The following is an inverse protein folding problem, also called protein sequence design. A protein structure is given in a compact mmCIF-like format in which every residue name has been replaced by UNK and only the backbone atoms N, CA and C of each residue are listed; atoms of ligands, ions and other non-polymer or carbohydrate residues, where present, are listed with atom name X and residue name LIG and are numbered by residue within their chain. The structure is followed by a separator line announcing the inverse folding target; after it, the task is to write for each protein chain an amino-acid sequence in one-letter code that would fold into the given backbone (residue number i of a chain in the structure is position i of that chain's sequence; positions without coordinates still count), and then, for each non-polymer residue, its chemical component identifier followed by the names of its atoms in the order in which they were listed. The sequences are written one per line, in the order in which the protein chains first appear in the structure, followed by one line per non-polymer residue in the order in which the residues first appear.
data_IF_474800027803
#
_entry.id   IF_474800027803
#
_cell.length_a   1.000
_cell.length_b   1.000
_cell.length_c   1.000
_cell.angle_alpha   90.00
_cell.angle_beta   90.00
_cell.angle_gamma   90.00
#
_symmetry.space_group_name_H-M   'P 1'
#
loop_
_entity.id
_entity.type
_entity.pdbx_description
1 polymer ?
#
# COMPACT_ATOMS: atom_id res chain seq x y z
N UNK A 1 -13.74 23.33 14.57
CA UNK A 1 -13.50 21.66 13.46
C UNK A 1 -12.87 20.38 14.15
N UNK A 2 -13.72 19.55 14.24
CA UNK A 2 -13.19 18.11 14.44
C UNK A 2 -12.40 18.00 14.03
N UNK A 3 -11.04 17.13 14.13
CA UNK A 3 -9.57 16.82 12.63
C UNK A 3 -10.84 15.66 12.64
N UNK A 4 -10.61 15.87 10.86
CA UNK A 4 -11.18 14.48 10.07
C UNK A 4 -9.90 13.21 10.21
N UNK A 5 -9.06 13.30 10.57
CA UNK A 5 -8.16 11.94 10.72
C UNK A 5 -7.63 12.20 11.98
N UNK A 6 -9.25 11.04 12.93
CA UNK A 6 -8.45 11.00 14.44
C UNK A 6 -7.83 9.33 14.33
N UNK A 7 -7.04 9.72 15.72
CA UNK A 7 -6.61 7.77 15.75
C UNK A 7 -7.31 6.74 15.26
N UNK A 8 -8.38 7.11 15.72
CA UNK A 8 -9.65 5.69 15.44
C UNK A 8 -9.76 5.84 13.76
N UNK A 9 -9.59 6.78 12.73
CA UNK A 9 -9.16 6.84 11.61
C UNK A 9 -8.05 6.26 10.86
N UNK A 10 -7.25 6.23 11.34
CA UNK A 10 -5.33 6.55 11.09
C UNK A 10 -5.21 5.17 10.78
N UNK A 11 -5.21 4.73 12.33
CA UNK A 11 -4.54 3.16 12.59
C UNK A 11 -5.07 2.43 11.95
N UNK A 12 -6.18 2.78 11.63
CA UNK A 12 -6.93 1.05 10.61
C UNK A 12 -6.19 1.12 9.14
N UNK A 13 -5.91 2.57 8.57
CA UNK A 13 -4.96 2.43 7.52
C UNK A 13 -4.04 2.43 6.98
N UNK A 14 -3.06 2.69 8.35
CA UNK A 14 -1.92 2.23 8.55
C UNK A 14 -2.01 0.41 8.55
N UNK A 15 -2.46 -0.36 9.28
CA UNK A 15 -2.79 -1.27 9.45
C UNK A 15 -2.61 -2.23 7.88
N UNK A 16 -3.68 -1.65 7.45
CA UNK A 16 -4.23 -1.72 5.50
C UNK A 16 -3.11 -1.70 4.61
N UNK A 17 -2.46 -0.93 4.71
CA UNK A 17 -0.79 -0.44 4.20
C UNK A 17 -0.07 -1.48 4.22
N UNK A 18 0.73 -1.76 6.31
CA UNK A 18 0.90 -2.95 6.06
C UNK A 18 0.77 -3.76 5.91
N UNK A 19 -0.70 -4.19 5.57
CA UNK A 19 -0.80 -5.79 4.95
C UNK A 19 -0.35 -5.80 3.55
N UNK A 20 -0.87 -4.48 3.06
CA UNK A 20 0.34 -4.78 1.14
C UNK A 20 1.24 -4.69 1.01
N UNK A 21 2.21 -4.58 2.28
CA UNK A 21 3.19 -4.24 2.45
C UNK A 21 3.86 -5.69 3.00
N UNK A 22 3.35 -6.43 3.99
CA UNK A 22 3.66 -8.12 4.06
C UNK A 22 3.30 -9.08 2.76
N UNK A 23 1.85 -8.19 2.05
CA UNK A 23 1.48 -9.39 0.94
C UNK A 23 3.12 -8.75 -0.41
N UNK A 24 3.08 -8.14 -0.58
CA UNK A 24 4.42 -7.34 -1.35
C UNK A 24 5.58 -8.24 -0.90
N UNK A 25 6.02 -8.14 -0.02
CA UNK A 25 7.38 -8.85 0.48
C UNK A 25 6.93 -10.51 0.45
N UNK A 26 5.89 -11.31 0.32
CA UNK A 26 5.93 -12.44 0.10
C UNK A 26 5.55 -12.84 -1.40
N UNK A 27 4.87 -11.81 -2.44
CA UNK A 27 5.44 -11.74 -3.76
C UNK A 27 6.58 -11.63 -3.97
N UNK A 28 7.37 -11.03 -3.51
CA UNK A 28 8.71 -10.63 -3.64
C UNK A 28 9.91 -12.27 -3.63
N UNK A 29 9.74 -12.62 -2.31
CA UNK A 29 10.30 -13.62 -1.57
C UNK A 29 10.41 -14.42 -2.66
N UNK A 30 9.08 -14.88 -3.11
CA UNK A 30 8.44 -16.28 -4.48
C UNK A 30 9.11 -15.69 -5.60
N UNK A 31 8.82 -15.07 -5.95
CA UNK A 31 9.44 -14.09 -7.03
C UNK A 31 11.25 -14.01 -7.33
N UNK A 32 11.62 -14.03 -6.35
CA UNK A 32 13.29 -14.42 -6.27
C UNK A 32 13.49 -16.21 -6.17
N UNK A 33 13.00 -16.97 -5.97
CA UNK A 33 12.86 -18.25 -5.88
C UNK A 33 12.73 -18.77 -7.08
N UNK A 34 11.69 -18.31 -7.72
CA UNK A 34 11.26 -18.91 -9.31
C UNK A 34 10.85 -17.98 -10.41
N UNK A 35 11.39 -16.58 -10.01
CA UNK A 35 11.26 -15.37 -11.04
C UNK A 35 10.25 -14.75 -10.89
N UNK A 36 8.69 -15.87 -10.97
CA UNK A 36 7.45 -15.15 -10.34
C UNK A 36 7.04 -15.88 -9.25
N UNK A 37 6.06 -14.88 -8.71
CA UNK A 37 4.78 -15.29 -7.77
C UNK A 37 3.79 -16.29 -8.19
N UNK A 38 3.75 -17.72 -8.24
CA UNK A 38 2.55 -18.46 -8.53
C UNK A 38 1.60 -18.93 -7.36
N UNK A 39 1.87 -18.06 -6.11
CA UNK A 39 1.14 -18.89 -5.20
C UNK A 39 0.04 -18.52 -5.30
N UNK A 40 -1.24 -19.73 -4.82
CA UNK A 40 -2.43 -19.42 -4.50
C UNK A 40 -2.82 -18.56 -3.47
N UNK A 41 -3.99 -18.06 -4.00
CA UNK A 41 -4.56 -16.82 -3.38
C UNK A 41 -4.78 -17.65 -1.91
N UNK A 42 -5.35 -18.67 -1.70
CA UNK A 42 -5.55 -19.24 -0.33
C UNK A 42 -4.14 -19.50 0.37
N UNK A 43 -3.40 -19.85 -0.21
CA UNK A 43 -1.80 -19.87 0.48
C UNK A 43 -1.20 -18.39 0.91
N UNK A 44 -1.70 -17.42 0.36
CA UNK A 44 -1.16 -16.19 0.57
C UNK A 44 -2.27 -15.74 1.59
N UNK A 45 -3.65 -16.16 1.81
CA UNK A 45 -4.34 -15.91 3.01
C UNK A 45 -4.19 -16.26 3.93
N UNK A 46 -3.86 -17.52 4.08
CA UNK A 46 -3.27 -18.55 5.41
C UNK A 46 -1.97 -18.24 5.82
N UNK A 47 -0.73 -17.52 4.87
CA UNK A 47 0.25 -17.06 5.32
C UNK A 47 0.16 -15.58 5.82
N UNK A 48 -1.34 -15.05 5.80
CA UNK A 48 -0.90 -13.44 6.32
C UNK A 48 -2.43 -13.48 7.26
N UNK A 49 -2.55 -14.78 7.57
CA UNK A 49 -3.75 -14.49 8.72
C UNK A 49 -4.99 -14.01 8.30
N UNK A 50 -5.35 -13.82 6.87
CA UNK A 50 -6.73 -13.28 6.37
C UNK A 50 -7.19 -14.32 5.25
N UNK A 51 -8.45 -13.40 5.24
CA UNK A 51 -9.46 -14.08 4.36
C UNK A 51 -9.18 -13.90 2.88
N UNK A 52 -9.42 -15.13 1.93
CA UNK A 52 -9.11 -14.85 0.57
C UNK A 52 -9.84 -14.39 0.05
N UNK A 53 -11.28 -13.81 0.11
CA UNK A 53 -11.66 -12.11 -0.47
C UNK A 53 -10.71 -10.99 -0.26
N UNK A 54 -10.31 -10.71 0.90
CA UNK A 54 -9.45 -9.70 0.95
C UNK A 54 -7.84 -9.85 0.52
N UNK A 55 -7.16 -10.95 0.32
CA UNK A 55 -6.15 -11.55 -0.22
C UNK A 55 -6.26 -10.22 -1.98
N UNK A 56 -7.50 -10.97 -2.83
CA UNK A 56 -8.11 -11.07 -3.82
C UNK A 56 -8.18 -9.56 -4.26
N UNK A 57 -9.02 -8.53 -3.07
CA UNK A 57 -8.47 -7.52 -2.94
C UNK A 57 -7.49 -6.42 -3.18
N UNK A 58 -7.00 -6.67 -2.11
CA UNK A 58 -5.53 -6.43 -1.89
C UNK A 58 -4.70 -6.63 -3.59
N UNK A 59 -4.50 -7.77 -4.07
CA UNK A 59 -3.85 -7.52 -4.90
C UNK A 59 -4.25 -6.66 -6.45
N UNK A 60 -5.70 -7.03 -6.58
CA UNK A 60 -6.37 -5.90 -7.46
C UNK A 60 -5.81 -4.89 -6.94
N UNK A 61 -5.81 -4.34 -5.90
CA UNK A 61 -5.47 -2.69 -6.07
C UNK A 61 -4.29 -2.48 -6.03
N UNK A 62 -2.96 -3.29 -5.28
CA UNK A 62 -2.14 -3.49 -6.00
C UNK A 62 -1.60 -3.21 -7.63
N UNK A 63 -2.20 -3.73 -8.54
CA UNK A 63 -2.18 -3.97 -9.59
C UNK A 63 -3.02 -2.60 -10.13
N UNK A 64 -4.04 -2.59 -9.38
CA UNK A 64 -4.33 -0.63 -10.17
C UNK A 64 -3.44 0.54 -10.04
N UNK A 65 -2.71 0.18 -8.33
CA UNK A 65 -1.71 1.50 -7.79
C UNK A 65 -0.32 1.13 -9.10
N UNK A 66 -0.22 -0.09 -10.03
CA UNK A 66 0.90 -0.24 -10.60
C UNK A 66 2.30 -0.72 -10.28
N UNK A 67 2.01 -1.29 -8.91
CA UNK A 67 2.84 -1.90 -8.38
C UNK A 67 3.87 -3.41 -8.79
N UNK A 68 2.22 -4.25 -8.74
CA UNK A 68 2.28 -5.19 -9.36
C UNK A 68 1.67 -5.87 -10.75
N UNK A 69 1.98 -6.59 -11.36
CA UNK A 69 1.54 -7.28 -12.18
C UNK A 69 0.77 -8.49 -12.56
N UNK A 70 0.03 -9.00 -13.00
CA UNK A 70 -0.19 -10.51 -13.46
C UNK A 70 0.30 -10.48 -15.04
N UNK A 71 1.32 -11.80 -14.99
CA UNK A 71 1.98 -12.34 -15.78
C UNK A 71 1.38 -13.58 -15.97
N UNK A 72 0.92 -13.49 -17.34
CA UNK A 72 0.14 -14.68 -18.16
C UNK A 72 -1.10 -14.93 -17.74
N UNK A 73 -1.62 -16.58 -17.72
CA UNK A 73 -2.87 -16.60 -17.77
C UNK A 73 -2.79 -17.80 -16.14
N UNK A 74 -3.34 -17.24 -15.38
CA UNK A 74 -3.84 -17.95 -13.34
C UNK A 74 -2.64 -17.31 -12.85
N UNK A 75 -3.38 -16.27 -11.80
CA UNK A 75 -2.53 -15.97 -10.53
C UNK A 75 -1.13 -16.23 -10.61
N UNK A 76 -0.46 -15.76 -11.60
CA UNK A 76 1.05 -15.35 -11.25
C UNK A 76 1.33 -13.78 -11.58
N UNK A 77 1.68 -13.55 -10.13
CA UNK A 77 2.15 -11.88 -10.12
C UNK A 77 3.72 -11.77 -10.38
N UNK A 78 3.84 -10.31 -10.48
CA UNK A 78 5.58 -9.77 -10.12
C UNK A 78 5.02 -8.46 -9.93
N UNK A 79 6.30 -7.88 -9.46
CA UNK A 79 6.54 -6.80 -9.24
C UNK A 79 6.59 -5.60 -10.41
N UNK A 80 6.15 -4.97 -11.00
CA UNK A 80 6.24 -4.14 -11.89
C UNK A 80 7.86 -3.15 -11.66
N UNK A 81 8.04 -3.07 -10.73
CA UNK A 81 9.64 -2.23 -10.16
C UNK A 81 10.52 -3.11 -9.65
N UNK A 82 11.85 -2.91 -10.16
CA UNK A 82 12.66 -3.47 -9.61
C UNK A 82 13.35 -3.41 -8.01
N UNK A 83 12.79 -2.04 -7.29
CA UNK A 83 13.04 -1.27 -6.51
C UNK A 83 12.29 -2.24 -5.17
N UNK A 84 13.04 -2.60 -4.06
CA UNK A 84 13.19 -3.76 -3.06
C UNK A 84 11.73 -3.12 -2.49
N UNK A 85 11.97 -1.98 -2.04
CA UNK A 85 11.15 -1.10 -1.20
C UNK A 85 9.93 -0.46 -1.99
N UNK A 86 8.52 -0.40 -1.66
CA UNK A 86 7.90 0.60 -2.19
C UNK A 86 7.92 1.66 -1.98
N UNK A 87 8.46 3.00 -2.07
CA UNK A 87 8.56 3.97 -1.63
C UNK A 87 6.92 4.62 -1.40
N UNK A 88 5.93 4.34 -2.40
CA UNK A 88 5.51 5.42 -2.50
C UNK A 88 4.17 4.55 -0.82
N UNK A 89 4.38 3.47 -0.91
CA UNK A 89 3.32 2.49 -0.16
C UNK A 89 4.47 3.20 1.94
N UNK A 90 5.14 3.40 1.78
CA UNK A 90 6.01 3.85 3.24
C UNK A 90 5.66 5.00 3.16
N UNK A 91 5.59 5.91 2.85
CA UNK A 91 5.69 7.65 2.12
C UNK A 91 4.18 7.58 2.69
N UNK A 92 3.15 7.33 2.15
CA UNK A 92 1.53 6.82 3.18
C UNK A 92 1.69 6.67 4.22
N UNK A 93 2.67 5.42 4.66
CA UNK A 93 2.36 5.33 6.15
C UNK A 93 2.77 6.97 7.23
N UNK A 94 4.04 7.18 6.32
CA UNK A 94 4.39 9.02 6.96
C UNK A 94 3.35 9.77 7.22
N UNK A 95 2.38 10.08 5.90
CA UNK A 95 1.63 10.61 5.84
C UNK A 95 0.72 10.70 6.57
N UNK A 96 0.10 9.23 6.67
CA UNK A 96 -0.75 8.97 8.13
C UNK A 96 -0.45 9.68 9.01
N UNK A 97 0.84 9.36 9.60
CA UNK A 97 1.40 9.50 11.02
C UNK A 97 1.55 11.25 11.29
N UNK A 98 2.11 12.20 10.36
CA UNK A 98 2.16 13.24 9.98
C UNK A 98 0.35 13.87 10.07
N UNK A 99 -0.50 13.18 10.08
CA UNK A 99 -1.97 13.92 10.33
C UNK A 99 -2.43 13.42 11.33
N UNK A 100 -1.51 12.40 11.94
CA UNK A 100 -1.89 11.87 13.98
C UNK A 100 -1.58 13.08 14.43
N UNK A 101 0.01 13.75 13.90
CA UNK A 101 1.05 14.20 14.76
C UNK A 101 1.10 15.64 14.78
N UNK A 102 0.08 16.58 13.41
CA UNK A 102 0.17 17.40 13.26
C UNK A 102 -0.94 18.06 12.24
N UNK A 103 -2.14 17.42 12.80
CA UNK A 103 -3.82 17.51 11.68
C UNK A 103 -4.05 18.88 11.11
N UNK A 104 -3.46 20.28 11.40
CA UNK A 104 -3.65 21.10 10.97
C UNK A 104 -2.81 21.87 9.94
N UNK A 105 -2.11 20.76 9.90
CA UNK A 105 -1.00 21.25 8.80
C UNK A 105 -1.14 21.62 6.93
N UNK A 106 -0.97 22.65 6.60
CA UNK A 106 -1.23 23.23 4.89
C UNK A 106 -0.56 22.18 4.51
N UNK A 107 -1.17 21.95 2.94
CA UNK A 107 -0.90 21.53 2.12
C UNK A 107 1.30 21.27 2.10
N UNK A 108 1.57 22.71 1.96
CA UNK A 108 2.27 22.81 1.69
C UNK A 108 3.42 22.58 2.87
N UNK A 109 2.96 22.86 4.12
CA UNK A 109 3.98 22.15 5.02
C UNK A 109 4.27 20.81 5.21
N UNK A 110 2.76 19.86 4.95
CA UNK A 110 3.17 18.39 4.66
C UNK A 110 4.15 18.26 3.80
N UNK A 111 4.14 18.74 2.78
CA UNK A 111 4.64 18.15 1.38
C UNK A 111 6.67 18.54 1.85
N UNK A 112 6.73 19.83 2.84
CA UNK A 112 8.04 20.16 3.31
C UNK A 112 8.23 18.88 4.60
N UNK A 113 6.98 18.98 5.45
CA UNK A 113 7.74 17.74 6.57
C UNK A 113 7.71 16.23 6.26
N UNK A 114 7.59 16.13 4.83
CA UNK A 114 7.78 14.86 4.51
C UNK A 114 8.93 14.47 3.85
N UNK A 115 9.39 15.54 3.47
CA UNK A 115 10.27 16.25 2.43
C UNK A 115 10.32 15.16 0.94
N UNK A 116 9.30 15.59 0.33
CA UNK A 116 8.81 15.57 -0.77
C UNK A 116 8.35 16.38 -2.08
N UNK A 117 7.91 16.58 -2.82
CA UNK A 117 7.43 18.19 -3.85
C UNK A 117 5.99 17.64 -3.86
N UNK A 118 5.36 18.89 -3.99
CA UNK A 118 3.77 18.86 -3.98
C UNK A 118 3.05 17.54 -4.36
N UNK A 119 3.78 17.52 -6.04
CA UNK A 119 3.32 16.45 -6.98
C UNK A 119 3.62 15.30 -6.54
N UNK A 120 4.30 14.60 -5.39
CA UNK A 120 4.28 13.31 -4.97
C UNK A 120 3.65 13.24 -3.65
N UNK A 121 2.77 14.84 -3.28
CA UNK A 121 2.43 14.60 -2.09
C UNK A 121 0.82 14.39 -2.50
N UNK A 122 0.48 15.07 -3.90
CA UNK A 122 -0.58 14.87 -4.49
C UNK A 122 -0.85 13.46 -5.22
N UNK A 123 -0.14 12.91 -5.34
CA UNK A 123 -0.39 11.76 -5.59
C UNK A 123 -0.19 10.61 -4.24
N UNK A 124 0.50 10.87 -3.32
CA UNK A 124 -0.14 10.31 -2.38
C UNK A 124 -1.03 10.37 -1.83
N UNK A 125 -2.32 11.51 -1.55
CA UNK A 125 -3.38 11.56 -1.58
C UNK A 125 -4.02 10.81 -2.19
N UNK A 126 -4.04 10.74 -4.28
CA UNK A 126 -4.78 10.23 -4.86
C UNK A 126 -4.42 8.58 -4.45
N UNK A 127 -3.49 8.02 -4.16
CA UNK A 127 -3.48 6.36 -3.07
C UNK A 127 -3.97 6.20 -2.22
N UNK A 128 -4.29 6.98 -0.97
CA UNK A 128 -5.06 6.98 -0.01
C UNK A 128 -6.65 6.96 -0.16
N UNK A 129 -7.15 8.01 -1.28
CA UNK A 129 -8.52 8.04 -1.26
C UNK A 129 -8.71 6.93 -1.77
N UNK A 130 -8.39 6.30 -3.14
CA UNK A 130 -8.53 5.20 -2.82
C UNK A 130 -8.05 4.27 -2.30
N UNK A 131 -7.86 4.02 -1.10
CA UNK A 131 -7.46 2.62 -0.28
C UNK A 131 -8.72 3.34 1.06
N UNK A 132 -8.80 4.28 0.87
CA UNK A 132 -10.37 4.81 2.30
C UNK A 132 -11.55 4.36 1.23
N UNK A 133 -11.76 4.24 -0.16
CA UNK A 133 -12.72 3.79 -0.69
C UNK A 133 -12.93 2.55 -1.04
N UNK A 134 -11.81 1.66 -0.74
CA UNK A 134 -11.92 0.57 -0.81
C UNK A 134 -12.35 -0.31 0.17
#
# INVERSE_FOLDING_TARGET
MQPLFTADIVDPLIQRIENYNRLLKLIDLKCLEEGSCTLPLKVMANFLDVTHADISKWINKLIDFGIIEQVGSNHVYKRKSSEIDNPSLNRLIDLLRLFKDSPNLSFSLQAKALDISITELEYLFGMLIQIIES
#
